data_IF_777572837689
#
_entry.id   IF_777572837689
#
_cell.length_a   1.000
_cell.length_b   1.000
_cell.length_c   1.000
_cell.angle_alpha   90.00
_cell.angle_beta   90.00
_cell.angle_gamma   90.00
#
_symmetry.space_group_name_H-M   'P 1'
#
loop_
_entity.id
_entity.type
_entity.pdbx_description
1 polymer ?
#
# COMPACT_ATOMS: atom_id res chain seq x y z
N UNK A 1 -23.63 -64.44 16.45
CA UNK A 1 -23.58 -62.84 15.80
C UNK A 1 -23.91 -61.54 15.74
N UNK A 2 -22.42 -61.14 16.06
CA UNK A 2 -22.29 -59.69 16.94
C UNK A 2 -22.37 -58.74 15.81
N UNK A 3 -23.29 -57.72 15.19
CA UNK A 3 -23.16 -56.69 14.36
C UNK A 3 -22.59 -55.49 15.11
N UNK A 4 -21.21 -55.04 14.56
CA UNK A 4 -20.79 -54.26 15.33
C UNK A 4 -21.18 -52.60 14.07
N UNK A 5 -21.87 -51.57 14.52
CA UNK A 5 -22.42 -50.74 14.05
C UNK A 5 -21.21 -49.97 14.16
N UNK A 6 -20.39 -49.82 12.70
CA UNK A 6 -19.50 -48.30 13.11
C UNK A 6 -20.19 -46.87 12.46
N UNK A 7 -20.28 -46.00 14.20
CA UNK A 7 -20.53 -45.06 13.98
C UNK A 7 -19.36 -44.14 13.21
N UNK A 8 -19.49 -43.37 11.99
CA UNK A 8 -18.66 -42.42 11.49
C UNK A 8 -18.96 -41.43 12.38
N UNK A 9 -18.02 -40.83 12.68
CA UNK A 9 -18.71 -39.25 13.35
C UNK A 9 -17.16 -38.21 12.01
N UNK A 10 -18.46 -37.85 11.32
CA UNK A 10 -18.13 -36.64 10.95
C UNK A 10 -17.92 -35.61 11.63
N UNK A 11 -16.68 -34.99 11.87
CA UNK A 11 -16.18 -33.64 11.91
C UNK A 11 -16.34 -32.81 11.69
N UNK A 12 -16.86 -31.55 11.79
CA UNK A 12 -16.76 -30.36 11.00
C UNK A 12 -15.82 -29.92 10.65
N UNK A 13 -15.56 -29.50 9.02
CA UNK A 13 -14.61 -28.91 9.22
C UNK A 13 -14.73 -27.13 8.99
N UNK A 14 -14.21 -26.78 10.39
CA UNK A 14 -14.60 -25.01 10.57
C UNK A 14 -13.71 -24.89 9.31
N UNK A 15 -14.64 -23.72 8.51
CA UNK A 15 -14.26 -23.19 7.38
C UNK A 15 -13.36 -21.65 8.19
N UNK A 16 -12.03 -21.90 8.50
CA UNK A 16 -11.55 -20.87 9.23
C UNK A 16 -11.72 -19.85 7.64
N UNK A 17 -12.14 -18.77 7.48
CA UNK A 17 -12.47 -17.81 7.07
C UNK A 17 -10.81 -16.96 7.15
N UNK A 18 -10.37 -17.02 5.77
CA UNK A 18 -8.98 -17.08 5.53
C UNK A 18 -8.42 -15.20 5.28
N UNK A 19 -8.03 -15.11 6.35
CA UNK A 19 -7.91 -13.82 6.50
C UNK A 19 -7.20 -13.83 4.89
N UNK A 20 -7.13 -12.39 4.40
CA UNK A 20 -6.52 -12.02 3.18
C UNK A 20 -5.37 -10.62 3.64
N UNK A 21 -4.21 -10.72 3.13
CA UNK A 21 -3.45 -9.63 3.64
C UNK A 21 -2.27 -9.74 2.88
N UNK A 22 -1.78 -8.39 3.28
CA UNK A 22 -0.81 -7.63 1.94
C UNK A 22 0.42 -7.57 2.75
N UNK A 23 1.87 -7.80 2.85
CA UNK A 23 2.77 -7.75 3.87
C UNK A 23 3.49 -6.02 2.76
N UNK A 24 4.19 -4.91 3.39
CA UNK A 24 4.86 -3.85 2.61
C UNK A 24 6.05 -3.35 3.75
N UNK A 25 7.17 -3.57 2.56
CA UNK A 25 8.47 -3.36 3.38
C UNK A 25 9.27 -2.32 2.45
N UNK A 26 9.44 -0.93 3.26
CA UNK A 26 9.45 0.11 2.45
C UNK A 26 11.29 0.23 2.66
N UNK A 27 11.94 0.63 1.54
CA UNK A 27 13.03 0.47 1.23
C UNK A 27 14.24 1.41 0.88
N UNK A 28 15.32 2.22 1.14
CA UNK A 28 15.83 3.26 0.76
C UNK A 28 17.11 2.81 0.53
N UNK A 29 17.73 3.06 -0.83
CA UNK A 29 18.91 3.37 -1.12
C UNK A 29 19.72 3.42 -0.16
N UNK A 30 20.86 2.80 0.23
CA UNK A 30 21.78 3.72 0.86
C UNK A 30 23.49 3.25 0.58
N UNK A 31 23.92 4.02 -0.40
CA UNK A 31 25.91 3.89 -0.75
C UNK A 31 25.41 2.73 -2.22
N UNK A 32 23.91 2.59 -2.76
CA UNK A 32 24.00 1.70 -3.70
C UNK A 32 23.49 0.21 -2.64
N UNK A 33 23.03 0.17 -1.68
CA UNK A 33 22.61 -0.99 -0.99
C UNK A 33 21.14 -0.81 -1.16
N UNK A 34 20.10 -1.79 -0.95
CA UNK A 34 19.17 -1.57 -0.29
C UNK A 34 18.88 -2.09 0.80
N UNK A 35 18.47 -0.84 1.77
CA UNK A 35 17.97 -1.19 3.20
C UNK A 35 16.67 -0.43 3.51
N UNK A 36 15.80 -2.11 4.04
CA UNK A 36 14.72 -1.94 4.54
C UNK A 36 14.85 -0.61 6.08
N UNK A 37 13.47 0.43 5.86
CA UNK A 37 13.75 1.40 6.87
C UNK A 37 12.38 1.74 7.86
N UNK A 38 12.44 2.30 8.49
CA UNK A 38 10.64 2.26 9.39
C UNK A 38 9.97 2.90 8.39
N UNK A 39 8.92 2.79 8.35
CA UNK A 39 7.41 3.87 7.52
C UNK A 39 7.50 4.92 7.76
N UNK A 40 7.59 4.84 9.69
CA UNK A 40 7.78 6.50 9.52
C UNK A 40 9.38 7.51 9.32
N UNK A 41 9.94 7.06 8.84
CA UNK A 41 11.21 7.68 9.07
C UNK A 41 10.93 9.03 7.97
N UNK A 42 11.26 10.43 8.53
CA UNK A 42 11.28 11.02 7.42
C UNK A 42 12.24 11.36 6.43
N UNK A 43 11.90 11.14 5.33
CA UNK A 43 12.88 11.07 4.30
C UNK A 43 13.48 12.44 3.75
N UNK A 44 14.52 12.22 3.17
CA UNK A 44 15.34 13.29 2.81
C UNK A 44 15.08 13.68 1.11
N UNK A 45 14.94 15.07 0.32
CA UNK A 45 14.71 15.25 -1.34
C UNK A 45 16.32 14.94 -1.12
N UNK A 46 15.92 13.81 -2.71
CA UNK A 46 16.66 13.13 -3.32
C UNK A 46 16.88 11.76 -2.78
N UNK A 47 16.40 11.24 -2.00
CA UNK A 47 16.56 9.82 -1.16
C UNK A 47 16.07 9.08 -2.17
N UNK A 48 16.28 7.86 -2.53
CA UNK A 48 16.16 6.61 -3.71
C UNK A 48 15.33 5.52 -2.37
N UNK A 49 13.93 5.35 -3.07
CA UNK A 49 13.09 4.09 -2.64
C UNK A 49 12.27 3.45 -3.40
N UNK A 50 11.82 2.54 -2.82
CA UNK A 50 10.71 1.35 -3.51
C UNK A 50 10.55 0.40 -2.23
N UNK A 51 9.49 -0.12 -2.76
CA UNK A 51 8.62 -0.77 -1.96
C UNK A 51 8.58 -2.33 -2.37
N UNK A 52 8.71 -2.99 -1.57
CA UNK A 52 8.49 -4.50 -1.46
C UNK A 52 7.56 -5.34 -1.17
N UNK A 53 6.61 -5.68 -1.82
CA UNK A 53 5.37 -6.15 -1.38
C UNK A 53 5.45 -7.81 -1.90
N UNK A 54 4.06 -8.61 -0.40
CA UNK A 54 3.75 -9.88 -0.69
C UNK A 54 2.29 -10.00 -0.20
N UNK A 55 1.45 -10.19 -1.24
CA UNK A 55 0.17 -10.73 -0.87
C UNK A 55 0.05 -12.12 -0.59
N UNK A 56 -1.20 -12.87 0.32
CA UNK A 56 -1.85 -14.19 0.69
C UNK A 56 -2.90 -14.31 -0.35
N UNK A 57 -3.20 -13.67 -1.31
CA UNK A 57 -3.95 -13.53 -2.58
C UNK A 57 -4.10 -13.13 -3.55
N UNK A 58 -4.31 -14.09 -4.77
CA UNK A 58 -4.13 -13.28 -6.26
C UNK A 58 -4.77 -12.22 -6.28
N UNK A 59 -4.48 -11.30 -7.25
CA UNK A 59 -5.32 -9.80 -7.44
C UNK A 59 -4.27 -9.19 -8.62
N UNK A 60 -4.33 -7.58 -8.68
CA UNK A 60 -4.09 -6.65 -9.39
C UNK A 60 -3.57 -5.30 -8.19
N UNK A 61 -2.53 -5.48 -8.65
CA UNK A 61 -2.01 -3.94 -7.69
C UNK A 61 -2.21 -2.43 -8.54
N UNK A 62 -2.43 -2.06 -8.26
CA UNK A 62 -2.04 -0.34 -8.41
C UNK A 62 -1.85 0.84 -7.58
N UNK A 63 -1.09 1.57 -7.65
CA UNK A 63 -0.27 2.07 -6.99
C UNK A 63 -0.26 4.21 -7.65
N UNK A 64 -0.81 4.57 -6.69
CA UNK A 64 -0.87 6.35 -7.23
C UNK A 64 -0.29 6.90 -5.63
N UNK A 65 0.04 7.57 -6.50
CA UNK A 65 1.22 8.79 -5.83
C UNK A 65 0.24 10.35 -5.88
N UNK A 66 -0.06 10.57 -4.42
CA UNK A 66 -0.58 12.61 -4.36
C UNK A 66 0.23 13.02 -3.59
N UNK A 67 1.25 13.78 -4.75
CA UNK A 67 2.20 14.40 -4.20
C UNK A 67 2.55 15.60 -3.56
N UNK A 68 3.24 15.86 -2.28
CA UNK A 68 2.96 17.18 -1.85
C UNK A 68 2.92 18.37 -2.59
N UNK A 69 3.20 18.75 -3.73
CA UNK A 69 3.59 19.68 -4.75
C UNK A 69 1.13 19.70 -5.15
N UNK A 70 0.74 18.73 -4.93
CA UNK A 70 -0.74 18.86 -5.41
C UNK A 70 -0.57 17.56 -6.69
N UNK A 71 0.14 17.55 -7.43
CA UNK A 71 0.19 16.56 -8.29
C UNK A 71 -0.25 14.69 -8.38
N UNK A 72 -0.61 13.98 -8.85
CA UNK A 72 -1.13 12.73 -9.16
C UNK A 72 0.00 12.09 -10.09
N UNK A 73 -0.39 11.10 -9.73
CA UNK A 73 0.37 10.63 -11.08
C UNK A 73 0.00 8.58 -10.55
N UNK A 74 0.12 7.71 -11.36
CA UNK A 74 -0.19 6.65 -11.28
C UNK A 74 1.57 6.12 -11.76
N UNK A 75 2.25 5.23 -9.95
CA UNK A 75 3.46 4.97 -10.06
C UNK A 75 3.87 3.54 -10.62
N UNK A 76 2.34 2.62 -10.67
CA UNK A 76 2.45 1.17 -10.91
C UNK A 76 0.97 1.10 -11.22
N UNK A 77 0.76 0.25 -12.43
CA UNK A 77 1.58 -0.39 -13.34
C UNK A 77 2.44 0.57 -14.65
N UNK A 78 2.89 0.99 -15.06
CA UNK A 78 3.41 1.73 -16.13
C UNK A 78 4.41 1.54 -16.72
N UNK A 79 5.07 2.31 -17.76
CA UNK A 79 6.44 1.66 -19.03
C UNK A 79 7.82 1.65 -18.11
N UNK A 80 7.96 3.10 -17.19
CA UNK A 80 9.13 2.99 -16.11
C UNK A 80 9.22 2.09 -15.30
N UNK A 81 8.06 1.77 -15.01
CA UNK A 81 7.75 0.92 -13.47
C UNK A 81 7.14 -0.71 -12.95
N UNK A 82 7.29 -0.74 -14.50
CA UNK A 82 6.71 -2.22 -14.92
C UNK A 82 4.76 -2.12 -15.55
N UNK A 83 5.19 -3.17 -16.29
CA UNK A 83 3.78 -3.16 -17.08
C UNK A 83 2.46 -4.26 -16.44
N UNK A 84 2.85 -5.20 -15.75
CA UNK A 84 2.67 -6.13 -15.35
C UNK A 84 2.25 -6.13 -13.94
N UNK A 85 0.72 -5.71 -13.47
CA UNK A 85 0.34 -5.87 -12.69
C UNK A 85 -0.31 -7.03 -11.51
N UNK A 86 -0.19 -8.02 -12.12
CA UNK A 86 -1.19 -9.08 -11.76
C UNK A 86 -0.14 -9.44 -10.77
N UNK A 87 -0.62 -9.73 -9.29
CA UNK A 87 -0.10 -10.41 -8.31
C UNK A 87 -0.54 -12.04 -8.10
N UNK A 88 -0.03 -12.70 -7.39
CA UNK A 88 -0.09 -14.24 -7.04
C UNK A 88 0.03 -14.58 -5.70
N UNK A 89 -0.62 -15.14 -5.14
CA UNK A 89 -0.27 -15.60 -3.80
C UNK A 89 0.93 -15.83 -2.96
N UNK A 90 1.78 -15.44 -2.07
CA UNK A 90 3.06 -15.72 -1.85
C UNK A 90 4.35 -15.47 -2.60
N UNK A 91 4.16 -14.60 -3.32
CA UNK A 91 4.85 -14.18 -4.01
C UNK A 91 5.27 -12.73 -3.88
N UNK A 92 6.74 -12.64 -4.06
CA UNK A 92 7.24 -11.02 -3.41
C UNK A 92 7.49 -11.05 -4.84
N UNK A 93 6.85 -8.97 -4.57
CA UNK A 93 7.15 -8.24 -6.05
C UNK A 93 7.71 -6.77 -5.36
N UNK A 94 8.54 -5.78 -6.78
CA UNK A 94 9.33 -4.85 -6.14
C UNK A 94 8.12 -3.73 -6.99
N UNK A 95 8.27 -2.51 -6.08
CA UNK A 95 7.16 -1.28 -6.97
C UNK A 95 8.73 -0.15 -6.60
N UNK A 96 9.00 -0.34 -7.74
CA UNK A 96 8.82 0.01 -9.10
C UNK A 96 9.79 -1.63 -9.60
N UNK A 97 8.65 -2.23 -10.54
CA UNK A 97 8.86 -3.90 -10.82
C UNK A 97 10.22 -3.83 -11.36
N UNK A 98 11.11 -2.50 -12.34
CA UNK A 98 12.15 -2.51 -13.46
C UNK A 98 13.05 -2.34 -12.67
N UNK A 99 13.38 -2.57 -11.55
CA UNK A 99 14.77 -2.27 -10.99
C UNK A 99 14.75 -1.14 -10.57
N UNK A 100 14.39 -0.02 -10.96
CA UNK A 100 14.08 1.20 -11.33
C UNK A 100 13.53 1.83 -9.36
N UNK A 101 13.77 2.96 -8.93
CA UNK A 101 13.46 3.97 -7.72
C UNK A 101 12.86 4.92 -7.87
N UNK A 102 11.85 5.22 -7.10
CA UNK A 102 11.57 6.59 -7.12
C UNK A 102 12.47 7.23 -6.30
N UNK A 103 12.07 8.55 -6.67
CA UNK A 103 13.41 9.53 -6.39
C UNK A 103 12.26 10.81 -5.20
N UNK A 104 12.34 10.58 -3.83
CA UNK A 104 11.90 11.60 -2.97
C UNK A 104 11.68 13.37 -3.73
N UNK A 105 10.90 13.90 -3.71
CA UNK A 105 11.07 15.26 -4.31
C UNK A 105 9.82 16.31 -4.10
N UNK A 106 10.36 17.26 -4.17
CA UNK A 106 9.05 18.25 -3.57
C UNK A 106 8.96 19.39 -2.26
N UNK A 107 8.31 20.10 -2.01
CA UNK A 107 8.36 20.59 -1.04
C UNK A 107 7.81 19.57 0.32
N UNK A 108 8.40 19.89 1.67
CA UNK A 108 8.76 19.46 2.71
C UNK A 108 6.92 18.77 3.36
N UNK A 109 6.85 17.75 3.44
CA UNK A 109 5.57 17.39 3.82
C UNK A 109 5.30 15.86 3.92
N UNK A 110 4.26 14.95 3.40
CA UNK A 110 3.67 14.09 3.15
C UNK A 110 3.37 13.65 1.87
N UNK A 111 4.13 12.86 1.31
CA UNK A 111 3.07 12.04 -0.44
C UNK A 111 2.31 10.83 0.21
N UNK A 112 1.12 11.02 -0.28
CA UNK A 112 -0.01 9.94 -0.16
C UNK A 112 0.21 8.90 -1.26
N UNK A 113 0.63 7.63 -1.18
CA UNK A 113 0.68 6.87 -2.22
C UNK A 113 -0.61 5.67 -1.92
N UNK A 114 -1.40 5.90 -2.51
CA UNK A 114 -2.67 4.77 -2.64
C UNK A 114 -1.74 3.66 -2.90
N UNK A 115 -2.29 2.41 -2.26
CA UNK A 115 -2.77 0.93 -2.89
C UNK A 115 -3.91 0.48 -2.99
N UNK A 116 -4.31 0.55 -4.17
CA UNK A 116 -5.82 -0.29 -4.18
C UNK A 116 -5.17 -1.58 -5.20
N UNK A 117 -5.67 -2.44 -4.49
CA UNK A 117 -5.48 -3.91 -4.86
C UNK A 117 -6.90 -4.57 -5.22
N UNK A 118 -7.19 -4.96 -6.24
CA UNK A 118 -8.22 -5.75 -6.96
C UNK A 118 -8.20 -7.09 -7.18
N UNK A 119 -9.56 -7.76 -6.65
CA UNK A 119 -9.45 -9.53 -7.30
C UNK A 119 -9.61 -9.50 -8.96
N UNK A 120 -10.00 -8.46 -9.12
CA UNK A 120 -10.13 -8.70 -10.83
C UNK A 120 -9.42 -7.30 -11.11
N UNK A 121 -8.85 -7.42 -12.67
CA UNK A 121 -8.79 -5.75 -13.28
C UNK A 121 -9.57 -4.90 -13.04
N UNK A 122 -9.32 -3.63 -13.33
CA UNK A 122 -9.97 -2.67 -13.24
C UNK A 122 -10.54 -2.18 -14.39
N UNK A 123 -11.33 -1.93 -14.78
CA UNK A 123 -12.21 -1.59 -15.54
C UNK A 123 -11.97 -0.15 -16.24
N UNK A 124 -11.76 0.22 -17.35
CA UNK A 124 -10.92 1.44 -17.71
C UNK A 124 -9.48 1.43 -17.98
N UNK A 125 -9.31 2.77 -17.85
CA UNK A 125 -7.49 2.82 -17.72
C UNK A 125 -6.99 3.80 -16.98
N UNK A 126 -6.62 3.13 -15.41
CA UNK A 126 -6.28 3.96 -14.70
C UNK A 126 -5.69 5.55 -14.85
N UNK A 127 -4.54 4.99 -15.69
CA UNK A 127 -3.75 6.03 -16.39
C UNK A 127 -4.16 7.57 -16.99
N UNK A 128 -4.91 6.99 -18.18
CA UNK A 128 -5.85 8.23 -18.76
C UNK A 128 -7.19 8.83 -17.27
N UNK A 129 -7.28 7.96 -16.76
CA UNK A 129 -8.38 8.71 -15.60
C UNK A 129 -7.39 9.78 -14.63
N UNK A 130 -6.36 9.46 -14.23
CA UNK A 130 -5.37 10.28 -13.70
C UNK A 130 -4.85 11.16 -14.70
N UNK A 131 -4.44 11.33 -15.81
CA UNK A 131 -4.54 12.32 -16.73
C UNK A 131 -5.79 13.27 -17.18
N UNK A 132 -7.11 12.81 -16.73
CA UNK A 132 -7.78 13.99 -16.81
C UNK A 132 -7.56 15.02 -16.02
N UNK A 133 -7.68 15.92 -16.29
CA UNK A 133 -7.77 17.73 -15.92
C UNK A 133 -8.00 17.90 -14.17
N UNK A 134 -7.97 17.09 -13.71
CA UNK A 134 -8.17 16.92 -11.89
C UNK A 134 -7.00 18.04 -11.62
N UNK A 135 -7.56 19.29 -11.45
CA UNK A 135 -6.75 20.40 -10.32
C UNK A 135 -6.45 19.87 -9.07
N UNK A 136 -5.28 20.49 -8.58
CA UNK A 136 -4.39 19.69 -7.50
C UNK A 136 -5.33 19.86 -6.28
N UNK A 137 -5.67 19.14 -5.67
CA UNK A 137 -6.33 19.44 -4.51
C UNK A 137 -5.57 20.08 -3.24
N UNK A 138 -6.20 21.31 -2.74
CA UNK A 138 -5.31 21.55 -1.58
C UNK A 138 -4.26 20.89 -0.92
N UNK A 139 -3.16 21.04 -1.20
CA UNK A 139 -1.76 20.08 -0.94
C UNK A 139 -2.16 20.17 0.80
N UNK A 140 -2.49 19.37 1.40
CA UNK A 140 -2.67 19.11 3.08
C UNK A 140 -1.18 18.82 3.40
N UNK A 141 -0.25 19.90 3.62
CA UNK A 141 1.29 19.85 3.46
C UNK A 141 1.25 19.95 5.31
N UNK A 142 1.53 18.69 5.55
CA UNK A 142 1.91 18.68 7.26
C UNK A 142 2.94 18.49 7.28
N UNK A 143 3.73 19.25 7.73
CA UNK A 143 4.76 19.62 7.70
C UNK A 143 5.26 18.03 8.83
N UNK A 144 6.06 16.93 8.40
CA UNK A 144 6.59 16.14 9.24
C UNK A 144 6.87 16.72 10.69
N UNK A 145 6.70 15.90 11.71
CA UNK A 145 6.87 15.84 13.42
C UNK A 145 7.87 14.70 13.31
N UNK A 146 8.97 14.92 14.29
CA UNK A 146 9.82 13.95 14.85
C UNK A 146 10.05 13.46 15.88
N UNK A 147 8.34 13.03 16.18
CA UNK A 147 7.51 13.17 17.90
C UNK A 147 7.98 11.88 18.48
N UNK A 148 8.40 11.01 17.65
CA UNK A 148 9.04 9.69 18.71
C UNK A 148 10.69 9.97 19.35
N UNK A 149 10.31 10.08 20.31
CA UNK A 149 11.72 10.58 21.17
C UNK A 149 12.97 9.62 21.19
N UNK A 150 12.62 8.35 21.19
CA UNK A 150 13.55 7.38 21.62
C UNK A 150 14.54 7.41 19.91
N UNK A 151 14.20 7.38 18.93
CA UNK A 151 14.36 7.37 17.65
C UNK A 151 14.98 8.82 17.15
N UNK A 152 14.47 10.43 17.86
CA UNK A 152 15.18 11.41 17.56
C UNK A 152 16.52 11.44 19.03
N UNK A 153 16.65 10.95 19.86
CA UNK A 153 17.95 10.68 20.61
C UNK A 153 19.05 10.02 19.81
N UNK A 154 18.28 9.25 18.86
CA UNK A 154 19.32 8.26 18.06
C UNK A 154 20.01 9.09 16.77
N UNK A 155 19.08 10.33 16.52
CA UNK A 155 19.39 11.06 15.21
C UNK A 155 18.70 10.66 14.00
N UNK A 156 17.17 10.21 14.48
CA UNK A 156 16.24 9.76 13.45
C UNK A 156 15.45 10.40 13.71
N UNK A 157 14.84 11.56 13.01
CA UNK A 157 13.47 11.82 12.79
C UNK A 157 12.58 10.29 12.43
N UNK A 158 11.32 10.44 13.51
CA UNK A 158 10.11 9.45 12.68
C UNK A 158 9.06 9.97 13.22
N UNK A 159 8.05 10.08 12.37
CA UNK A 159 7.22 10.75 12.28
C UNK A 159 5.67 9.58 12.19
N UNK A 160 5.12 9.74 13.76
CA UNK A 160 4.16 8.78 13.89
C UNK A 160 3.07 8.93 12.90
N UNK A 161 3.24 10.18 12.14
CA UNK A 161 1.25 10.16 11.10
C UNK A 161 2.17 9.51 9.82
N UNK A 162 3.29 8.88 9.65
CA UNK A 162 3.54 8.41 7.80
C UNK A 162 3.19 6.90 8.63
N UNK A 163 3.30 6.09 7.15
CA UNK A 163 3.56 4.82 7.19
C UNK A 163 1.96 4.80 6.42
N UNK A 164 1.51 3.17 6.44
CA UNK A 164 0.37 2.34 6.15
C UNK A 164 -1.09 2.85 7.28
N UNK A 165 -2.28 3.39 6.21
CA UNK A 165 -3.19 4.00 7.12
C UNK A 165 -4.45 3.55 6.43
N UNK A 166 -5.29 3.33 7.11
CA UNK A 166 -6.57 3.25 6.51
C UNK A 166 -7.29 5.07 5.32
N UNK A 167 -7.82 4.36 4.88
CA UNK A 167 -8.46 5.44 4.35
C UNK A 167 -9.65 5.83 4.65
N UNK A 168 -9.92 7.52 5.59
CA UNK A 168 -10.79 7.25 6.67
C UNK A 168 -12.39 7.75 5.84
N UNK A 169 -11.92 8.32 4.42
CA UNK A 169 -13.30 8.66 3.70
C UNK A 169 -13.08 8.23 2.63
N UNK A 170 -13.84 6.95 1.74
CA UNK A 170 -13.86 6.99 -0.02
C UNK A 170 -13.96 7.81 -0.54
N UNK A 171 -14.95 9.22 -0.23
CA UNK A 171 -15.44 10.44 -0.79
C UNK A 171 -14.13 11.19 -1.03
N UNK A 172 -13.17 11.14 0.03
CA UNK A 172 -11.74 11.51 -0.14
C UNK A 172 -10.58 11.32 -0.80
N UNK A 173 -11.33 10.06 -1.14
CA UNK A 173 -10.22 9.69 -2.59
C UNK A 173 -10.04 10.41 -3.89
N UNK A 174 -8.79 10.32 -4.19
CA UNK A 174 -8.85 10.84 -6.04
C UNK A 174 -9.57 10.17 -6.87
N UNK A 175 -10.25 11.43 -7.32
CA UNK A 175 -10.99 11.37 -8.71
C UNK A 175 -11.03 10.19 -9.21
N UNK A 176 -9.58 9.77 -9.99
CA UNK A 176 -8.89 8.63 -10.64
C UNK A 176 -9.04 7.39 -10.52
N UNK A 177 -8.95 7.19 -8.71
CA UNK A 177 -9.53 6.19 -8.03
C UNK A 177 -10.72 5.79 -7.54
N UNK A 178 -11.67 6.61 -7.65
CA UNK A 178 -13.35 6.21 -7.46
C UNK A 178 -13.84 6.43 -9.02
N UNK A 179 -13.38 6.81 -9.91
CA UNK A 179 -13.80 6.60 -11.48
C UNK A 179 -13.03 5.30 -11.63
N UNK A 180 -12.21 4.33 -11.31
CA UNK A 180 -11.60 3.55 -12.05
C UNK A 180 -12.46 2.20 -10.87
N UNK A 181 -12.36 2.70 -9.72
CA UNK A 181 -13.06 1.63 -8.77
C UNK A 181 -14.43 1.66 -8.26
N UNK A 182 -15.55 2.37 -9.05
CA UNK A 182 -16.94 2.75 -8.69
C UNK A 182 -17.33 1.95 -7.78
N UNK A 183 -17.19 0.60 -7.64
CA UNK A 183 -17.68 -0.47 -6.72
C UNK A 183 -16.78 -0.32 -5.11
N UNK A 184 -16.03 0.35 -4.90
CA UNK A 184 -15.04 0.27 -3.97
C UNK A 184 -15.80 1.01 -2.68
N UNK A 185 -15.72 -0.10 -1.35
CA UNK A 185 -16.25 -0.21 -0.73
C UNK A 185 -15.20 0.49 0.25
N UNK A 186 -15.49 0.90 1.63
CA UNK A 186 -14.68 1.08 2.85
C UNK A 186 -14.91 -0.21 3.16
N UNK A 187 -13.79 -0.52 3.48
CA UNK A 187 -13.21 -1.88 4.36
C UNK A 187 -12.90 -1.15 5.65
N UNK A 188 -13.09 -1.53 6.96
CA UNK A 188 -12.18 -1.90 7.66
C UNK A 188 -10.93 -2.58 7.81
N UNK A 189 -9.78 -2.32 7.14
CA UNK A 189 -8.70 -2.88 7.00
C UNK A 189 -7.75 -2.83 8.90
N UNK A 190 -7.47 -3.74 9.01
CA UNK A 190 -6.41 -4.45 10.21
C UNK A 190 -4.68 -3.72 9.77
N UNK A 191 -4.50 -2.98 10.41
CA UNK A 191 -2.95 -2.69 9.72
C UNK A 191 -2.21 -2.56 11.27
N UNK A 192 -1.19 -3.67 11.06
CA UNK A 192 -0.20 -4.33 12.03
C UNK A 192 0.84 -3.81 11.52
N UNK A 193 1.90 -2.57 12.48
CA UNK A 193 3.43 -2.09 12.00
C UNK A 193 4.05 -2.84 13.04
N UNK A 194 5.09 -3.74 12.58
CA UNK A 194 6.20 -5.00 13.28
C UNK A 194 7.42 -4.32 12.90
N UNK A 195 7.98 -3.56 13.53
CA UNK A 195 9.97 -2.80 13.14
C UNK A 195 9.23 -2.22 11.51
N UNK A 196 10.03 -2.68 10.75
CA UNK A 196 10.14 -1.97 9.36
C UNK A 196 9.14 -2.62 8.33
N UNK A 197 8.22 -3.47 8.91
CA UNK A 197 7.23 -4.27 7.96
C UNK A 197 5.74 -3.83 8.47
N UNK A 198 5.40 -3.80 7.34
CA UNK A 198 3.32 -2.90 7.48
C UNK A 198 2.93 -4.36 7.15
N UNK A 199 1.66 -4.97 7.87
CA UNK A 199 1.19 -5.63 7.40
C UNK A 199 -0.24 -5.18 7.21
N UNK A 200 -1.49 -5.30 6.17
CA UNK A 200 -2.63 -4.78 6.15
C UNK A 200 -3.38 -5.88 5.86
N UNK A 201 -4.47 -6.09 6.57
CA UNK A 201 -5.15 -7.19 6.82
C UNK A 201 -6.67 -7.13 6.30
N UNK A 202 -7.49 -7.64 5.31
CA UNK A 202 -8.63 -7.52 5.04
C UNK A 202 -9.52 -8.85 5.52
N UNK A 203 -10.92 -8.91 7.01
CA UNK A 203 -11.57 -9.80 6.83
C UNK A 203 -12.19 -10.51 5.96
N UNK A 204 -11.96 -11.53 6.16
CA UNK A 204 -13.09 -12.50 4.88
C UNK A 204 -12.16 -12.46 3.06
N UNK A 205 -12.77 -13.17 2.41
CA UNK A 205 -12.87 -13.31 0.81
C UNK A 205 -12.59 -11.68 0.30
N UNK A 206 -11.84 -10.91 -0.43
CA UNK A 206 -11.92 -10.37 -1.45
C UNK A 206 -13.52 -9.87 -1.91
N UNK A 207 -14.12 -9.58 -2.01
CA UNK A 207 -15.06 -9.47 -3.37
C UNK A 207 -15.08 -8.33 -4.34
N UNK A 208 -14.12 -7.55 -3.86
CA UNK A 208 -14.09 -6.19 -5.07
C UNK A 208 -12.52 -5.45 -4.29
N UNK A 209 -12.42 -4.22 -5.12
CA UNK A 209 -11.44 -3.42 -4.34
C UNK A 209 -11.06 -2.98 -3.28
N UNK A 210 -9.43 -3.10 -2.65
CA UNK A 210 -9.41 -2.48 -1.37
C UNK A 210 -8.17 -1.29 -1.43
N UNK A 211 -8.65 -0.13 -1.11
CA UNK A 211 -7.82 0.50 -0.68
C UNK A 211 -6.99 1.32 0.34
N UNK A 212 -5.96 1.55 0.81
CA UNK A 212 -5.16 1.94 1.72
C UNK A 212 -3.72 3.37 1.89
N UNK A 213 -4.10 4.31 1.98
CA UNK A 213 -3.14 5.17 1.80
C UNK A 213 -1.45 4.54 2.70
N UNK A 214 -0.36 4.97 1.82
CA UNK A 214 0.60 4.72 2.19
C UNK A 214 1.95 6.37 2.87
N UNK A 215 1.46 6.88 3.94
CA UNK A 215 2.02 8.39 3.69
C UNK A 215 3.81 7.95 4.04
N UNK A 216 4.48 8.93 3.10
CA UNK A 216 5.91 8.82 3.39
C UNK A 216 6.37 10.46 3.21
N UNK A 217 6.71 10.61 4.86
CA UNK A 217 7.17 11.77 5.24
C UNK A 217 8.29 11.98 4.73
N UNK A 218 8.88 13.30 4.22
CA UNK A 218 9.84 13.81 3.89
C UNK A 218 10.23 15.33 4.30
N UNK A 219 11.27 15.57 4.07
CA UNK A 219 11.61 17.34 4.41
C UNK A 219 12.76 17.84 3.42
#
# INVERSE_FOLDING_TARGET
MLRFLLIAVLAPAALLAQTQSMEIVLERSDSGAWKTIEPGLVLKSGDLVRFRFRATFDGYLYVINSGTSGGQSLLFPGDSTGRNNRVEAGREYFVPATGASFQVAGPAGHDVVYWLVSPVPLGGNPAAALAGDHAPGPAKNLIPRCDQSIFRARGLCIDSSAGPRNVPDPAALPGAISSSAPNLQARELVIVQDKNRSRVSATGKLTGPIVYEFRLAHS
#
